data_IF_114055522697
#
_entry.id   IF_114055522697
#
_cell.length_a   1.000
_cell.length_b   1.000
_cell.length_c   1.000
_cell.angle_alpha   90.00
_cell.angle_beta   90.00
_cell.angle_gamma   90.00
#
_symmetry.space_group_name_H-M   'P 1'
#
loop_
_entity.id
_entity.type
_entity.pdbx_description
1 polymer ?
#
# COMPACT_ATOMS: atom_id res chain seq x y z
N UNK A 1 12.50 -9.97 -63.61
CA UNK A 1 12.85 -11.18 -63.11
C UNK A 1 12.83 -10.58 -61.61
N UNK A 2 11.77 -9.94 -61.05
CA UNK A 2 12.09 -9.45 -59.48
C UNK A 2 11.92 -10.42 -58.56
N UNK A 3 12.39 -10.55 -57.50
CA UNK A 3 12.51 -11.54 -56.31
C UNK A 3 13.81 -11.52 -55.42
N UNK A 4 13.33 -10.09 -54.89
CA UNK A 4 14.30 -10.34 -53.70
C UNK A 4 13.44 -9.20 -52.48
N UNK A 5 12.05 -9.16 -52.94
CA UNK A 5 11.40 -7.99 -51.36
C UNK A 5 10.33 -9.29 -50.86
N UNK A 6 10.95 -10.21 -50.06
CA UNK A 6 9.40 -11.21 -49.59
C UNK A 6 10.22 -11.89 -48.14
N UNK A 7 10.99 -11.06 -47.57
CA UNK A 7 12.14 -11.86 -46.68
C UNK A 7 12.28 -11.05 -45.09
N UNK A 8 10.88 -9.81 -45.17
CA UNK A 8 11.96 -8.74 -43.88
C UNK A 8 10.77 -8.68 -42.83
N UNK A 9 9.44 -9.04 -42.96
CA UNK A 9 8.30 -9.08 -42.39
C UNK A 9 7.84 -9.66 -41.47
N UNK A 10 8.58 -10.89 -41.24
CA UNK A 10 7.93 -11.81 -39.77
C UNK A 10 9.03 -11.59 -38.75
N UNK A 11 9.81 -10.90 -38.48
CA UNK A 11 10.58 -10.76 -37.02
C UNK A 11 10.21 -9.43 -36.36
N UNK A 12 9.13 -8.62 -36.90
CA UNK A 12 9.30 -7.40 -36.44
C UNK A 12 7.84 -7.58 -35.19
N UNK A 13 7.20 -7.61 -34.90
CA UNK A 13 6.06 -8.06 -34.39
C UNK A 13 5.64 -8.14 -32.92
N UNK A 14 7.04 -8.34 -32.21
CA UNK A 14 7.21 -8.72 -30.91
C UNK A 14 7.48 -7.45 -29.54
N UNK A 15 7.80 -6.16 -30.22
CA UNK A 15 8.30 -4.70 -29.89
C UNK A 15 6.87 -4.49 -29.44
N UNK A 16 6.98 -4.36 -28.04
CA UNK A 16 6.01 -3.06 -26.92
C UNK A 16 5.74 -1.89 -27.32
N UNK A 17 4.55 -1.31 -26.95
CA UNK A 17 4.36 -0.08 -27.89
C UNK A 17 5.25 0.90 -27.34
N UNK A 18 6.50 1.01 -26.63
CA UNK A 18 7.39 1.41 -25.95
C UNK A 18 8.86 1.35 -26.74
N UNK A 19 8.98 0.14 -27.23
CA UNK A 19 10.33 -0.36 -27.62
C UNK A 19 10.51 0.14 -29.31
N UNK A 20 9.24 0.54 -29.83
CA UNK A 20 9.33 1.16 -31.04
C UNK A 20 10.06 2.39 -31.35
N UNK A 21 10.54 2.80 -32.00
CA UNK A 21 11.29 3.78 -32.63
C UNK A 21 10.34 5.20 -32.83
N UNK A 22 9.69 6.22 -32.43
CA UNK A 22 8.48 6.58 -32.57
C UNK A 22 9.40 8.56 -32.87
N UNK A 23 8.46 9.13 -33.96
CA UNK A 23 8.84 10.55 -33.86
C UNK A 23 8.24 11.29 -32.72
N UNK A 24 8.91 12.18 -32.15
CA UNK A 24 8.38 13.17 -31.07
C UNK A 24 7.20 13.46 -30.83
N UNK A 25 6.31 14.01 -31.61
CA UNK A 25 5.17 14.59 -32.16
C UNK A 25 4.05 13.02 -31.65
N UNK A 26 4.43 11.53 -31.28
CA UNK A 26 4.09 10.66 -31.01
C UNK A 26 4.09 10.28 -29.76
N UNK A 27 5.83 10.80 -29.43
CA UNK A 27 6.08 10.74 -27.96
C UNK A 27 5.21 11.30 -27.04
N UNK A 28 4.65 13.08 -27.61
CA UNK A 28 4.02 13.48 -26.87
C UNK A 28 2.76 12.78 -26.43
N UNK A 29 2.13 12.14 -27.21
CA UNK A 29 0.88 11.65 -27.00
C UNK A 29 0.84 10.43 -26.19
N UNK A 30 2.12 9.93 -26.26
CA UNK A 30 2.25 8.70 -25.48
C UNK A 30 2.36 9.44 -23.68
N UNK A 31 3.66 10.74 -23.36
CA UNK A 31 3.29 11.20 -22.09
C UNK A 31 1.61 11.58 -21.77
N UNK A 32 0.59 12.57 -22.62
CA UNK A 32 -0.53 12.93 -22.51
C UNK A 32 -1.38 11.16 -21.73
N UNK A 33 -1.20 10.25 -22.31
CA UNK A 33 -1.72 8.80 -21.93
C UNK A 33 -1.31 8.25 -20.79
N UNK A 34 -0.09 8.61 -20.63
CA UNK A 34 0.07 8.09 -19.26
C UNK A 34 0.45 9.15 -18.13
N UNK A 35 -0.05 9.91 -18.04
CA UNK A 35 -0.39 11.13 -17.42
C UNK A 35 -1.98 10.75 -17.34
N UNK A 36 -2.85 10.44 -17.84
CA UNK A 36 -4.49 10.26 -17.59
C UNK A 36 -4.40 9.04 -16.54
N UNK A 37 -3.48 8.02 -17.08
CA UNK A 37 -3.27 6.80 -16.16
C UNK A 37 -2.68 7.02 -14.62
N UNK A 38 -2.17 7.99 -14.71
CA UNK A 38 -0.97 8.30 -13.41
C UNK A 38 -2.70 9.26 -12.85
N UNK A 39 -2.98 9.82 -13.60
CA UNK A 39 -4.11 10.63 -12.68
C UNK A 39 -5.11 9.74 -12.05
N UNK A 40 -5.70 8.42 -12.88
CA UNK A 40 -6.87 7.75 -12.51
C UNK A 40 -6.28 6.96 -11.67
N UNK A 41 -5.02 6.73 -11.75
CA UNK A 41 -4.25 5.63 -10.46
C UNK A 41 -4.59 6.55 -8.92
N UNK A 42 -4.14 7.61 -9.08
CA UNK A 42 -4.18 9.15 -7.92
C UNK A 42 -5.73 8.47 -7.64
N UNK A 43 -6.82 9.01 -8.04
CA UNK A 43 -8.08 8.89 -7.71
C UNK A 43 -8.35 7.84 -7.37
N UNK A 44 -8.10 6.82 -7.89
CA UNK A 44 -8.55 5.17 -7.50
C UNK A 44 -7.97 5.06 -6.28
N UNK A 45 -6.90 5.96 -5.43
CA UNK A 45 -6.44 5.36 -4.39
C UNK A 45 -6.85 6.39 -3.47
N UNK A 46 -7.09 7.75 -3.63
CA UNK A 46 -8.29 8.84 -2.65
C UNK A 46 -9.44 8.22 -2.91
N UNK A 47 -9.77 7.48 -3.47
CA UNK A 47 -11.53 6.84 -3.55
C UNK A 47 -11.58 5.51 -2.62
N UNK A 48 -9.98 4.58 -2.70
CA UNK A 48 -9.84 3.91 -1.66
C UNK A 48 -9.84 4.32 0.18
N UNK A 49 -9.12 5.06 0.31
CA UNK A 49 -9.22 5.58 1.45
C UNK A 49 -10.37 6.14 1.82
N UNK A 50 -10.97 7.23 1.13
CA UNK A 50 -12.46 7.23 1.25
C UNK A 50 -12.94 6.30 2.18
N UNK A 51 -13.28 5.03 1.24
CA UNK A 51 -14.23 4.21 1.46
C UNK A 51 -13.55 3.08 2.50
N UNK A 52 -12.86 3.19 3.11
CA UNK A 52 -12.51 2.34 3.48
C UNK A 52 -12.24 2.88 5.45
N UNK A 53 -12.21 4.31 5.36
CA UNK A 53 -12.57 5.43 6.25
C UNK A 53 -13.73 5.39 6.87
N UNK A 54 -14.62 5.03 5.56
CA UNK A 54 -16.31 5.58 6.01
C UNK A 54 -16.61 4.26 6.81
N UNK A 55 -16.16 3.16 5.97
CA UNK A 55 -16.01 1.39 7.16
C UNK A 55 -15.60 1.38 8.18
N UNK A 56 -14.07 1.99 8.60
CA UNK A 56 -13.62 1.98 9.35
C UNK A 56 -14.57 2.90 10.59
N UNK A 57 -14.48 3.92 10.43
CA UNK A 57 -15.72 4.97 11.37
C UNK A 57 -16.95 4.12 12.01
N UNK A 58 -17.62 3.37 11.19
CA UNK A 58 -19.21 3.21 11.30
C UNK A 58 -18.27 1.51 12.22
N UNK A 59 -17.49 0.84 12.23
CA UNK A 59 -16.94 -0.32 13.39
C UNK A 59 -16.88 0.47 14.60
N UNK A 60 -15.60 1.60 14.37
CA UNK A 60 -15.31 2.42 15.74
C UNK A 60 -16.33 2.82 16.45
N UNK A 61 -17.43 3.66 16.06
CA UNK A 61 -18.30 4.19 16.38
C UNK A 61 -19.20 3.34 17.15
N UNK A 62 -19.90 1.78 16.33
CA UNK A 62 -20.20 1.19 17.11
C UNK A 62 -19.65 0.55 18.08
N UNK A 63 -18.33 0.28 18.40
CA UNK A 63 -17.65 -0.44 19.24
C UNK A 63 -17.72 1.16 20.72
N UNK A 64 -17.41 1.84 19.99
CA UNK A 64 -17.46 3.23 21.02
C UNK A 64 -19.04 3.22 21.76
N UNK A 65 -19.90 2.87 20.93
CA UNK A 65 -21.30 2.36 21.92
C UNK A 65 -21.59 1.74 22.38
N UNK A 66 -20.82 0.68 22.13
CA UNK A 66 -21.33 -0.94 23.20
C UNK A 66 -20.38 -0.84 24.18
N UNK A 67 -18.81 -0.09 24.24
CA UNK A 67 -18.39 0.52 25.39
C UNK A 67 -19.03 1.29 26.34
N UNK A 68 -19.81 2.28 25.90
CA UNK A 68 -20.60 3.29 26.73
C UNK A 68 -21.42 2.59 27.15
N UNK A 69 -22.06 1.63 26.36
CA UNK A 69 -23.76 1.18 26.58
C UNK A 69 -22.95 -0.10 27.90
N UNK A 70 -22.15 -0.62 28.24
CA UNK A 70 -21.50 -1.19 29.40
C UNK A 70 -21.08 -0.84 30.09
N UNK A 71 -20.42 0.41 29.92
CA UNK A 71 -20.38 1.24 31.29
C UNK A 71 -21.36 1.97 32.22
N UNK A 72 -22.39 2.45 31.19
CA UNK A 72 -23.81 3.04 32.23
C UNK A 72 -24.91 1.49 32.80
N UNK A 73 -23.85 -0.04 32.48
CA UNK A 73 -24.87 -0.73 33.23
C UNK A 73 -23.39 -1.39 34.14
N UNK A 74 -22.41 -1.01 34.27
CA UNK A 74 -21.26 -1.57 35.77
C UNK A 74 -21.61 -0.85 37.02
N UNK A 75 -22.46 -1.37 37.34
CA UNK A 75 -22.36 -0.18 38.64
C UNK A 75 -21.61 -0.78 40.11
N UNK A 76 -20.81 -1.74 39.76
CA UNK A 76 -19.95 -2.26 41.24
C UNK A 76 -18.66 -1.42 40.89
N UNK A 77 -18.27 -0.28 39.70
CA UNK A 77 -16.81 -0.02 39.79
C UNK A 77 -16.31 0.81 40.40
N UNK A 78 -14.79 0.97 40.54
CA UNK A 78 -14.67 1.69 41.38
C UNK A 78 -14.22 2.73 40.65
N UNK A 79 -13.78 4.14 41.84
CA UNK A 79 -13.61 5.38 41.72
C UNK A 79 -12.93 5.31 40.46
N UNK A 80 -11.96 4.85 40.57
CA UNK A 80 -10.63 5.14 39.95
C UNK A 80 -10.76 4.59 38.04
N UNK A 81 -10.99 3.52 38.22
CA UNK A 81 -11.81 2.74 36.90
C UNK A 81 -12.79 3.55 36.51
N UNK A 82 -14.16 4.06 37.22
CA UNK A 82 -14.80 4.79 36.45
C UNK A 82 -14.04 6.66 35.44
N UNK A 83 -13.43 7.09 36.59
CA UNK A 83 -12.50 7.94 36.09
C UNK A 83 -11.70 7.61 34.54
N UNK A 84 -11.35 6.49 34.80
CA UNK A 84 -10.52 6.24 33.40
C UNK A 84 -11.37 6.14 31.90
N UNK A 85 -12.29 4.97 32.36
CA UNK A 85 -13.45 4.93 31.32
C UNK A 85 -14.22 6.03 31.04
N UNK A 86 -14.75 6.74 31.73
CA UNK A 86 -15.19 8.06 31.31
C UNK A 86 -14.25 8.94 30.53
N UNK A 87 -13.63 9.12 30.63
CA UNK A 87 -12.47 9.76 29.53
C UNK A 87 -12.43 9.94 28.56
N UNK A 88 -12.75 9.10 27.70
CA UNK A 88 -12.94 8.79 26.22
C UNK A 88 -14.60 9.67 25.96
N UNK A 89 -15.72 9.45 26.94
CA UNK A 89 -16.82 10.29 26.50
C UNK A 89 -17.20 11.98 27.38
N UNK A 90 -15.75 12.67 28.18
CA UNK A 90 -16.20 13.84 28.41
C UNK A 90 -14.79 14.24 27.21
N UNK A 91 -13.61 13.75 27.03
CA UNK A 91 -13.08 14.26 25.72
C UNK A 91 -13.31 15.29 24.96
N UNK A 92 -12.55 16.50 24.11
CA UNK A 92 -13.79 17.02 23.32
C UNK A 92 -13.02 15.89 21.61
N UNK A 93 -14.06 16.30 20.63
CA UNK A 93 -13.81 15.51 19.72
C UNK A 93 -12.52 15.35 18.86
N UNK A 94 -11.83 15.87 18.99
CA UNK A 94 -10.28 15.82 18.68
C UNK A 94 -9.56 14.82 19.37
N UNK A 95 -9.53 15.31 20.87
CA UNK A 95 -8.65 14.40 21.53
C UNK A 95 -9.35 12.67 21.87
N UNK A 96 -10.47 12.56 21.66
CA UNK A 96 -11.27 11.34 21.51
C UNK A 96 -10.39 10.86 20.10
N UNK A 97 -10.77 11.38 19.16
CA UNK A 97 -10.36 10.73 18.07
C UNK A 97 -8.66 10.42 18.27
N UNK A 98 -7.61 11.41 18.82
CA UNK A 98 -6.11 11.03 18.62
C UNK A 98 -6.27 9.76 19.85
N UNK A 99 -7.41 9.79 20.94
CA UNK A 99 -6.86 8.21 21.65
C UNK A 99 -7.41 7.20 21.12
N UNK A 100 -8.68 7.18 20.36
CA UNK A 100 -9.01 5.98 19.54
C UNK A 100 -7.99 5.71 18.37
N UNK A 101 -7.01 6.68 17.74
CA UNK A 101 -6.16 6.55 16.62
C UNK A 101 -4.62 6.48 16.73
N UNK A 102 -4.08 6.48 18.35
CA UNK A 102 -2.60 6.97 18.46
C UNK A 102 -2.09 5.37 18.89
N UNK A 103 -2.62 4.11 18.67
CA UNK A 103 -1.78 3.12 18.21
C UNK A 103 -1.12 3.23 17.45
N UNK A 104 -1.20 4.14 15.89
CA UNK A 104 -0.21 3.92 15.12
C UNK A 104 1.45 4.10 16.12
N UNK A 105 1.55 4.73 17.07
CA UNK A 105 2.93 5.54 17.53
C UNK A 105 3.39 4.85 18.53
N UNK A 106 2.73 3.62 19.12
CA UNK A 106 3.41 2.45 19.74
C UNK A 106 3.69 2.62 20.94
N UNK A 107 3.64 3.83 21.70
CA UNK A 107 3.90 4.35 22.93
C UNK A 107 3.25 3.83 24.07
N UNK A 108 1.74 4.29 23.41
CA UNK A 108 0.74 4.04 24.64
C UNK A 108 -0.44 2.68 24.07
N UNK A 109 0.22 1.78 23.60
CA UNK A 109 -1.18 0.58 23.73
C UNK A 109 -1.58 0.45 24.45
N UNK A 110 -0.77 0.32 25.70
CA UNK A 110 -1.51 -0.12 27.20
C UNK A 110 -3.05 0.34 27.54
N UNK A 111 -2.99 1.65 26.82
CA UNK A 111 -4.34 2.52 26.97
C UNK A 111 -5.52 2.82 26.39
N UNK A 112 -5.34 2.09 25.27
CA UNK A 112 -5.98 2.47 23.67
C UNK A 112 -7.43 1.78 23.67
N UNK A 113 -8.43 2.00 24.03
CA UNK A 113 -9.31 1.70 24.30
C UNK A 113 -10.09 0.55 23.25
N UNK A 114 -9.73 0.72 22.00
CA UNK A 114 -9.82 0.48 21.41
C UNK A 114 -9.42 -1.30 20.59
N UNK A 115 -10.50 -2.34 20.34
CA UNK A 115 -10.04 -3.90 20.33
C UNK A 115 -8.80 -3.95 18.91
N UNK A 116 -8.20 -4.95 19.86
CA UNK A 116 -7.09 -4.68 18.64
C UNK A 116 -7.52 -5.52 17.29
N UNK A 117 -8.75 -6.29 17.09
CA UNK A 117 -9.15 -6.38 15.89
C UNK A 117 -9.26 -5.32 14.99
N UNK A 118 -10.04 -4.32 15.43
CA UNK A 118 -10.46 -3.01 14.52
C UNK A 118 -8.73 -2.45 14.54
N UNK A 119 -7.67 -2.22 15.38
CA UNK A 119 -6.69 -1.72 15.38
C UNK A 119 -5.80 -2.12 13.97
N UNK A 120 -6.06 -3.58 14.09
CA UNK A 120 -5.18 -4.63 13.18
C UNK A 120 -5.78 -4.57 11.52
N UNK A 121 -7.47 -4.03 11.21
CA UNK A 121 -7.81 -3.58 10.16
C UNK A 121 -7.62 -2.14 9.79
N UNK A 122 -6.88 -1.12 10.17
CA UNK A 122 -6.03 0.09 10.28
C UNK A 122 -4.98 0.17 9.73
N UNK A 123 -4.08 -0.67 10.49
CA UNK A 123 -2.50 -1.21 10.12
C UNK A 123 -2.38 -1.91 8.85
N UNK A 124 -2.98 -3.08 8.68
CA UNK A 124 -2.91 -3.84 7.34
C UNK A 124 -3.45 -3.05 6.35
N UNK A 125 -4.84 -2.28 6.22
CA UNK A 125 -5.04 -1.33 5.42
C UNK A 125 -3.94 -0.24 5.21
N UNK A 126 -3.11 0.59 5.96
CA UNK A 126 -1.95 1.33 5.86
C UNK A 126 -0.79 0.82 4.94
N UNK A 127 -0.46 -0.47 5.59
CA UNK A 127 0.43 -1.31 5.01
C UNK A 127 0.66 -1.36 3.56
N UNK A 128 -0.96 -1.69 3.01
CA UNK A 128 -1.46 -2.74 1.75
C UNK A 128 -1.54 -1.01 1.33
N UNK A 129 -1.67 0.65 1.44
CA UNK A 129 -2.01 1.65 0.71
C UNK A 129 -0.12 1.74 0.25
N UNK A 130 0.86 1.97 1.65
CA UNK A 130 1.92 2.06 1.53
C UNK A 130 3.07 1.42 -0.07
N UNK A 131 2.73 0.01 0.51
CA UNK A 131 2.93 -1.01 -0.65
C UNK A 131 2.53 -0.66 -2.22
N UNK A 132 1.02 -0.13 -1.89
CA UNK A 132 0.52 -0.05 -3.57
C UNK A 132 1.24 1.51 -3.91
N UNK A 133 1.49 2.35 -2.91
CA UNK A 133 2.09 3.54 -2.82
C UNK A 133 3.88 3.36 -3.56
N UNK A 134 3.86 2.35 -3.98
CA UNK A 134 5.49 1.87 -4.04
C UNK A 134 6.88 2.31 -2.59
N UNK A 135 6.26 2.87 -1.79
CA UNK A 135 6.59 3.04 -0.23
C UNK A 135 7.03 1.27 0.22
N UNK A 136 8.50 0.79 -0.05
CA UNK A 136 9.11 -0.48 0.56
C UNK A 136 9.30 0.21 1.53
N UNK A 137 8.69 -0.75 2.31
CA UNK A 137 9.36 -0.28 4.17
C UNK A 137 10.99 -0.75 4.05
N UNK A 138 11.46 0.04 5.27
CA UNK A 138 12.81 -0.08 5.43
C UNK A 138 13.05 -1.11 6.14
N UNK A 139 13.50 -2.45 5.20
CA UNK A 139 13.30 -3.91 6.08
C UNK A 139 13.35 -4.89 4.58
N UNK A 140 12.75 -4.50 3.78
CA UNK A 140 12.91 -4.88 2.18
C UNK A 140 14.32 -4.38 1.63
N UNK A 141 15.41 -5.46 1.79
CA UNK A 141 16.83 -5.26 1.30
C UNK A 141 16.56 -4.93 -0.54
N UNK A 142 17.52 -4.38 -0.76
CA UNK A 142 18.41 -3.63 -1.88
C UNK A 142 18.10 -4.89 -3.19
N UNK A 143 16.73 -4.35 -3.73
CA UNK A 143 16.72 -4.46 -5.04
C UNK A 143 18.52 -5.01 -5.72
N UNK A 144 19.32 -6.20 -5.38
CA UNK A 144 20.07 -6.30 -6.06
C UNK A 144 20.10 -5.68 -7.60
N UNK A 145 20.48 -4.59 -7.75
CA UNK A 145 20.58 -4.30 -9.55
C UNK A 145 21.56 -5.57 -10.23
N UNK A 146 20.72 -6.40 -10.28
CA UNK A 146 21.13 -7.21 -11.69
C UNK A 146 22.66 -6.97 -12.19
N UNK A 147 23.57 -7.46 -11.39
CA UNK A 147 25.11 -7.19 -12.12
C UNK A 147 25.07 -7.74 -13.08
N UNK A 148 24.30 -6.96 -14.64
CA UNK A 148 24.53 -7.54 -15.61
C UNK A 148 25.92 -7.57 -16.34
N UNK A 149 27.05 -7.23 -15.64
CA UNK A 149 28.42 -7.40 -15.65
C UNK A 149 28.83 -8.81 -16.63
N UNK A 150 29.82 -8.03 -17.43
CA UNK A 150 29.81 -9.41 -18.29
C UNK A 150 30.80 -10.99 -17.60
N UNK A 151 31.30 -10.72 -16.37
CA UNK A 151 31.63 -11.08 -15.15
C UNK A 151 30.93 -12.09 -14.83
N UNK A 152 29.59 -11.94 -14.33
CA UNK A 152 28.28 -12.90 -13.80
C UNK A 152 28.10 -13.69 -14.80
N UNK A 153 27.75 -13.26 -15.87
CA UNK A 153 27.17 -14.12 -17.16
C UNK A 153 28.58 -14.79 -17.71
N UNK A 154 29.73 -14.67 -17.42
CA UNK A 154 30.98 -15.32 -17.72
C UNK A 154 31.23 -16.65 -16.57
N UNK A 155 31.19 -16.43 -15.20
CA UNK A 155 30.84 -17.35 -14.52
C UNK A 155 29.96 -18.10 -14.01
N UNK A 156 28.77 -17.75 -14.53
CA UNK A 156 27.18 -18.58 -14.94
C UNK A 156 27.60 -19.70 -16.23
N UNK A 157 28.00 -19.11 -17.52
CA UNK A 157 28.66 -19.87 -18.31
C UNK A 157 29.63 -21.04 -17.86
N UNK A 158 30.57 -20.20 -17.14
CA UNK A 158 31.96 -21.37 -16.59
C UNK A 158 31.04 -22.78 -15.63
N UNK A 159 29.65 -21.88 -14.75
CA UNK A 159 29.46 -23.03 -14.36
C UNK A 159 28.93 -23.92 -14.37
N UNK A 160 27.74 -23.72 -16.22
CA UNK A 160 27.30 -24.67 -16.91
C UNK A 160 27.97 -25.67 -17.64
N UNK A 161 29.24 -24.65 -18.11
CA UNK A 161 29.77 -26.04 -18.86
C UNK A 161 30.97 -27.00 -17.77
N UNK A 162 31.00 -26.48 -15.62
CA UNK A 162 31.29 -27.58 -15.29
C UNK A 162 30.62 -28.26 -14.87
N UNK A 163 29.29 -27.98 -15.05
CA UNK A 163 28.08 -29.06 -14.79
C UNK A 163 27.38 -29.77 -16.11
N UNK A 164 28.52 -29.83 -17.40
CA UNK A 164 27.88 -30.84 -18.53
C UNK A 164 28.86 -32.18 -18.39
N UNK A 165 28.28 -33.20 -17.94
CA UNK A 165 28.83 -34.62 -18.06
C UNK A 165 29.97 -34.70 -18.90
#
# INVERSE_FOLDING_TARGET
AGEAEAKEDEEGLEGGLRQMKRPESVKLQMCNLLQFFWDRELQHRVEAIIAFSERYMDRLQTNQRQRYCTLMQAFTMSAAETARRTREFRSPPQEQINMLLQFKNGADIEDCPVPEEIRDELLEFHTDLLAHCGIQSEGEEEQEEEDTSFHRRLMNLVGKVHHLP
#
